data_IF_923514523946
#
_entry.id   IF_923514523946
#
_cell.length_a   1.000
_cell.length_b   1.000
_cell.length_c   1.000
_cell.angle_alpha   90.00
_cell.angle_beta   90.00
_cell.angle_gamma   90.00
#
_symmetry.space_group_name_H-M   'P 1'
#
loop_
_entity.id
_entity.type
_entity.pdbx_description
1 polymer ?
#
# COMPACT_ATOMS: atom_id res chain seq x y z
N UNK A 1 -0.67 14.79 18.82
CA UNK A 1 0.02 14.82 17.69
C UNK A 1 -0.62 13.72 16.45
N UNK A 2 -0.84 14.11 15.07
CA UNK A 2 -1.63 13.00 14.02
C UNK A 2 -0.72 13.10 12.88
N UNK A 3 -0.25 11.64 13.21
CA UNK A 3 1.01 11.26 11.81
C UNK A 3 0.33 10.48 10.90
N UNK A 4 0.58 10.26 9.36
CA UNK A 4 0.18 9.46 8.67
C UNK A 4 1.04 8.72 7.37
N UNK A 5 0.64 7.15 8.35
CA UNK A 5 1.36 6.12 7.58
C UNK A 5 0.39 5.56 6.34
N UNK A 6 0.61 4.41 6.25
CA UNK A 6 -0.28 3.68 5.26
C UNK A 6 -0.10 2.15 5.09
N UNK A 7 -1.40 1.43 4.94
CA UNK A 7 -1.50 -0.09 5.22
C UNK A 7 -0.69 -0.71 4.41
N UNK A 8 -0.19 -0.48 3.75
CA UNK A 8 1.04 -0.98 2.69
C UNK A 8 2.46 -1.68 3.49
N UNK A 9 2.37 -1.08 5.29
CA UNK A 9 3.28 -2.14 5.88
C UNK A 9 3.16 -3.19 6.15
N UNK A 10 1.64 -3.37 6.47
CA UNK A 10 1.17 -4.79 7.12
C UNK A 10 1.27 -5.47 5.92
N UNK A 11 0.89 -5.05 4.63
CA UNK A 11 0.71 -6.25 3.44
C UNK A 11 2.22 -6.48 2.85
N UNK A 12 3.07 -5.87 3.04
CA UNK A 12 4.11 -5.93 2.19
C UNK A 12 4.23 -5.79 0.52
N UNK A 13 4.49 -4.56 0.19
CA UNK A 13 4.45 -4.36 -1.40
C UNK A 13 5.68 -4.38 -1.86
N UNK A 14 5.83 -5.70 -2.85
CA UNK A 14 6.92 -5.97 -3.14
C UNK A 14 7.49 -4.79 -4.06
N UNK A 15 8.81 -4.58 -4.93
CA UNK A 15 9.47 -3.18 -4.88
C UNK A 15 9.17 -1.83 -5.10
N UNK A 16 8.55 -1.77 -3.59
CA UNK A 16 8.40 -0.87 -2.82
C UNK A 16 9.40 -0.42 -1.30
N UNK A 17 10.24 -1.07 -1.04
CA UNK A 17 10.95 -0.97 0.58
C UNK A 17 11.06 -0.27 1.01
N UNK A 18 11.69 0.77 0.24
CA UNK A 18 12.13 1.81 0.57
C UNK A 18 10.93 2.95 1.22
N UNK A 19 10.10 2.65 0.75
CA UNK A 19 8.53 3.38 0.91
C UNK A 19 8.04 2.55 1.93
N UNK A 20 8.04 1.08 2.15
CA UNK A 20 6.96 0.77 3.00
C UNK A 20 8.01 0.67 4.31
N UNK A 21 9.50 0.72 4.55
CA UNK A 21 10.09 0.99 5.49
C UNK A 21 10.14 2.56 5.91
N UNK A 22 9.77 3.44 5.11
CA UNK A 22 9.45 4.89 5.74
C UNK A 22 8.62 4.87 6.42
N UNK A 23 7.33 4.60 5.85
CA UNK A 23 6.32 4.43 6.64
C UNK A 23 6.08 3.82 7.60
N UNK A 24 6.53 2.30 7.76
CA UNK A 24 6.61 1.56 9.43
C UNK A 24 7.47 2.20 10.50
N UNK A 25 8.44 3.26 9.93
CA UNK A 25 9.60 4.12 11.03
C UNK A 25 8.69 5.18 11.70
N UNK A 26 7.55 5.52 10.92
CA UNK A 26 6.70 6.84 11.22
C UNK A 26 5.95 6.33 12.04
N UNK A 27 5.27 4.83 11.98
CA UNK A 27 4.50 4.01 13.34
C UNK A 27 5.09 3.84 14.69
N UNK A 28 6.07 3.25 14.25
CA UNK A 28 7.23 3.09 15.26
C UNK A 28 7.25 4.33 16.40
N UNK A 29 8.13 5.41 15.75
CA UNK A 29 8.15 6.75 16.02
C UNK A 29 6.50 7.02 16.78
N UNK A 30 5.67 7.08 16.35
CA UNK A 30 4.61 7.42 17.21
C UNK A 30 3.94 6.42 18.19
N UNK A 31 4.50 5.15 17.88
CA UNK A 31 4.41 4.60 19.16
C UNK A 31 5.33 4.67 20.41
N UNK A 32 6.55 5.18 19.95
CA UNK A 32 7.67 5.41 21.30
C UNK A 32 6.94 6.91 21.88
N UNK A 33 6.37 7.63 21.22
CA UNK A 33 6.09 9.00 21.44
C UNK A 33 4.91 9.03 22.25
N UNK A 34 4.16 8.38 22.09
CA UNK A 34 2.98 7.98 23.01
C UNK A 34 3.45 7.62 24.46
N UNK A 35 4.17 6.79 24.40
CA UNK A 35 4.95 6.17 25.86
C UNK A 35 5.73 6.92 26.26
N UNK A 36 6.03 7.67 25.75
CA UNK A 36 7.28 8.70 25.86
C UNK A 36 6.39 10.41 26.69
N UNK A 37 5.80 10.69 25.74
CA UNK A 37 4.59 11.92 26.12
C UNK A 37 3.30 11.28 26.92
N UNK A 38 3.14 10.86 27.57
CA UNK A 38 2.08 10.04 28.02
C UNK A 38 1.62 10.45 29.62
N UNK A 39 2.90 11.06 30.37
CA UNK A 39 2.95 11.88 31.03
C UNK A 39 2.71 13.17 31.19
N UNK A 40 3.16 13.69 30.40
CA UNK A 40 2.34 14.93 29.94
C UNK A 40 0.95 15.15 29.68
N UNK A 41 0.42 14.32 29.42
CA UNK A 41 -0.97 13.83 28.85
C UNK A 41 -1.16 14.51 27.62
N UNK A 42 -0.26 14.08 26.36
CA UNK A 42 0.02 14.19 25.33
C UNK A 42 -0.13 13.36 24.21
N UNK A 43 -1.40 13.14 23.53
CA UNK A 43 -1.79 11.81 23.01
C UNK A 43 -1.28 12.26 21.37
N UNK A 44 -0.63 10.61 21.06
CA UNK A 44 0.46 10.54 19.80
C UNK A 44 -0.61 9.38 18.71
N UNK A 45 -1.21 9.71 17.94
CA UNK A 45 -1.64 8.61 16.87
C UNK A 45 -1.36 8.90 15.66
N UNK A 46 -1.81 7.39 15.26
CA UNK A 46 -1.23 7.19 13.22
C UNK A 46 -2.38 6.89 12.80
N UNK A 47 -2.65 7.63 11.81
CA UNK A 47 -3.60 7.20 10.82
C UNK A 47 -3.16 6.26 9.45
N UNK A 48 -3.98 5.76 8.89
CA UNK A 48 -3.42 4.59 8.00
C UNK A 48 -4.41 4.48 6.87
N UNK A 49 -4.42 5.54 5.76
CA UNK A 49 -5.20 5.72 4.94
C UNK A 49 -4.48 3.97 3.79
N UNK A 50 -6.03 3.40 3.27
CA UNK A 50 -5.89 2.85 2.32
C UNK A 50 -5.84 3.22 0.89
N UNK A 51 -6.29 2.52 -0.18
CA UNK A 51 -6.77 3.01 -1.64
C UNK A 51 -7.62 4.19 -1.15
N UNK A 52 -7.42 5.04 -1.67
CA UNK A 52 -8.27 6.45 -2.02
C UNK A 52 -8.88 6.96 -3.40
N UNK A 53 -10.02 6.71 -3.78
CA UNK A 53 -10.36 7.52 -4.89
C UNK A 53 -9.62 8.98 -5.00
N UNK A 54 -8.81 8.80 -5.29
CA UNK A 54 -8.12 10.15 -6.15
C UNK A 54 -7.48 10.30 -7.33
N UNK A 55 -7.41 11.11 -8.17
CA UNK A 55 -6.66 10.86 -9.67
C UNK A 55 -5.16 10.08 -9.65
N UNK A 56 -4.50 9.90 -8.98
CA UNK A 56 -3.31 9.10 -8.29
C UNK A 56 -3.87 7.37 -8.19
N UNK A 57 -4.86 7.60 -7.49
CA UNK A 57 -5.62 6.49 -7.18
C UNK A 57 -5.81 5.56 -8.17
N UNK A 58 -6.66 6.40 -8.99
CA UNK A 58 -7.53 5.56 -10.42
C UNK A 58 -6.50 5.72 -11.71
N UNK A 59 -5.19 6.63 -11.56
CA UNK A 59 -4.83 5.67 -12.14
C UNK A 59 -3.47 4.70 -12.08
N UNK A 60 -3.62 4.28 -10.69
CA UNK A 60 -2.64 3.05 -10.50
C UNK A 60 -3.56 1.81 -10.95
N UNK A 61 -4.66 2.08 -10.47
CA UNK A 61 -6.17 1.14 -10.56
C UNK A 61 -5.89 0.66 -12.45
N UNK A 62 -6.03 1.91 -13.09
CA UNK A 62 -5.83 1.84 -14.88
C UNK A 62 -5.01 1.10 -14.90
N UNK A 63 -3.57 1.58 -14.44
CA UNK A 63 -2.16 0.95 -15.25
C UNK A 63 -2.22 -0.89 -14.65
N UNK A 64 -2.50 -1.02 -13.33
CA UNK A 64 -2.90 -2.52 -12.93
C UNK A 64 -3.97 -3.23 -13.97
N UNK A 65 -4.67 -2.66 -14.16
CA UNK A 65 -6.03 -3.31 -15.00
C UNK A 65 -5.50 -3.55 -16.60
N UNK A 66 -4.85 -2.49 -17.05
CA UNK A 66 -4.06 -2.63 -18.63
C UNK A 66 -2.95 -3.78 -18.35
N UNK A 67 -1.88 -3.92 -17.79
CA UNK A 67 -1.22 -4.39 -17.25
C UNK A 67 -1.56 -6.27 -17.16
N UNK A 68 -3.15 -6.43 -16.52
CA UNK A 68 -3.55 -7.62 -16.49
C UNK A 68 -4.54 -8.31 -17.45
N UNK A 69 -4.82 -6.79 -18.28
CA UNK A 69 -5.39 -7.53 -19.79
C UNK A 69 -4.03 -7.96 -20.79
N UNK A 70 -3.07 -7.31 -20.80
CA UNK A 70 -1.65 -7.63 -21.85
C UNK A 70 -1.56 -9.22 -21.16
N UNK A 71 -1.60 -9.53 -19.81
CA UNK A 71 -1.08 -11.19 -19.34
C UNK A 71 -2.04 -11.95 -19.36
N UNK A 72 -3.28 -11.80 -19.31
CA UNK A 72 -4.55 -12.94 -20.05
C UNK A 72 -4.88 -13.11 -21.60
N UNK A 73 -4.39 -12.00 -22.29
CA UNK A 73 -4.13 -11.70 -23.65
C UNK A 73 -3.02 -12.61 -24.34
N UNK A 74 -1.76 -13.06 -24.04
CA UNK A 74 -0.67 -13.64 -23.92
C UNK A 74 -0.39 -15.32 -23.67
N UNK A 75 -1.91 -15.29 -22.25
CA UNK A 75 -2.25 -17.24 -22.03
C UNK A 75 -3.03 -17.63 -23.15
N UNK A 76 -3.59 -16.58 -23.45
CA UNK A 76 -4.85 -17.39 -24.31
C UNK A 76 -4.32 -17.72 -26.50
N UNK A 77 -3.58 -16.66 -26.19
CA UNK A 77 -2.67 -17.41 -27.68
C UNK A 77 -2.11 -18.81 -27.70
N UNK A 78 -2.03 -19.30 -26.64
CA UNK A 78 -1.05 -20.76 -26.50
C UNK A 78 -2.21 -21.76 -26.48
N UNK A 79 -3.66 -21.68 -26.36
CA UNK A 79 -4.59 -22.55 -26.03
C UNK A 79 -4.69 -23.06 -27.81
N UNK A 80 -3.90 -24.30 -28.04
CA UNK A 80 -4.62 -24.78 -29.54
C UNK A 80 -5.90 -25.32 -29.16
N UNK A 81 -6.92 -25.25 -29.78
CA UNK A 81 -8.23 -25.52 -29.71
C UNK A 81 -8.08 -27.07 -29.75
N UNK A 82 -8.06 -27.86 -28.82
CA UNK A 82 -8.44 -29.04 -28.21
C UNK A 82 -9.64 -29.32 -29.50
N UNK A 83 -9.14 -30.20 -30.73
CA UNK A 83 -9.86 -31.07 -32.02
C UNK A 83 -10.60 -31.71 -31.12
N UNK A 84 -11.65 -31.74 -31.10
CA UNK A 84 -12.66 -32.87 -31.09
C UNK A 84 -13.68 -32.80 -32.22
#
# INVERSE_FOLDING_TARGET
MINIRTTSTRTGLPKRTPYVVSKFAVEWLTKNLARELGPFNIRCNTISPESIDNERGRMRTQKRARARVSHTRRRCSGASPISL
#
